data_IF_226102406450
#
_entry.id   IF_226102406450
#
_cell.length_a   1.000
_cell.length_b   1.000
_cell.length_c   1.000
_cell.angle_alpha   90.00
_cell.angle_beta   90.00
_cell.angle_gamma   90.00
#
_symmetry.space_group_name_H-M   'P 1'
#
loop_
_entity.id
_entity.type
_entity.pdbx_description
1 polymer ?
#
# COMPACT_ATOMS: atom_id res chain seq x y z
N UNK A 1 26.65 11.26 -5.05
CA UNK A 1 24.82 11.25 -5.23
C UNK A 1 24.51 12.16 -4.07
N UNK A 2 24.29 13.65 -5.06
CA UNK A 2 23.58 14.64 -4.59
C UNK A 2 21.97 14.58 -3.52
N UNK A 3 22.00 13.53 -2.29
CA UNK A 3 20.88 13.54 -1.92
C UNK A 3 20.18 15.19 -2.76
N UNK A 4 18.55 14.59 -3.27
CA UNK A 4 17.65 15.72 -4.05
C UNK A 4 17.32 16.89 -2.31
N UNK A 5 17.92 17.92 -2.61
CA UNK A 5 17.09 18.49 -1.37
C UNK A 5 15.77 19.20 -1.28
N UNK A 6 15.02 17.78 -2.00
CA UNK A 6 13.36 18.53 -2.12
C UNK A 6 13.00 19.20 -0.42
N UNK A 7 12.45 19.54 -0.81
CA UNK A 7 11.44 20.71 0.25
C UNK A 7 10.28 19.88 0.67
N UNK A 8 10.24 19.82 2.16
CA UNK A 8 8.77 19.13 2.65
C UNK A 8 7.59 20.14 1.88
N UNK A 9 6.89 19.32 1.89
CA UNK A 9 5.33 19.96 1.23
C UNK A 9 4.37 19.54 1.85
N UNK A 10 3.40 21.25 2.28
CA UNK A 10 2.14 20.65 3.56
C UNK A 10 1.45 21.28 2.51
N UNK A 11 -0.17 20.96 2.67
CA UNK A 11 -1.37 21.57 2.50
C UNK A 11 -1.48 22.86 3.16
N UNK A 12 -2.21 23.81 2.31
CA UNK A 12 -2.52 25.07 3.45
C UNK A 12 -3.50 25.14 4.41
N UNK A 13 -4.79 23.90 3.73
CA UNK A 13 -5.66 23.69 5.22
C UNK A 13 -5.01 22.69 6.16
N UNK A 14 -4.34 22.56 6.20
CA UNK A 14 -3.21 21.62 7.68
C UNK A 14 -2.43 22.46 8.47
N UNK A 15 -2.00 23.29 7.87
CA UNK A 15 -1.08 24.28 8.82
C UNK A 15 -1.59 25.00 9.88
N UNK A 16 -3.22 25.59 9.73
CA UNK A 16 -4.05 26.00 10.82
C UNK A 16 -5.00 24.93 11.66
N UNK A 17 -4.68 23.98 11.62
CA UNK A 17 -5.59 23.14 12.14
C UNK A 17 -5.90 21.99 13.08
N UNK A 18 -4.09 21.75 13.37
CA UNK A 18 -3.62 20.76 14.61
C UNK A 18 -2.28 19.86 13.89
N UNK A 19 -1.48 19.52 15.41
CA UNK A 19 -0.73 18.52 14.70
C UNK A 19 -0.89 17.17 14.28
N UNK A 20 -2.31 16.48 13.96
CA UNK A 20 -2.80 15.62 13.55
C UNK A 20 -2.81 16.06 12.11
N UNK A 21 -3.69 16.89 12.11
CA UNK A 21 -3.79 17.20 10.54
C UNK A 21 -2.88 17.51 9.39
N UNK A 22 -1.38 18.04 11.03
CA UNK A 22 0.14 18.47 9.68
C UNK A 22 0.54 17.32 9.50
N UNK A 23 0.12 15.93 10.48
CA UNK A 23 0.99 14.75 9.83
C UNK A 23 0.43 14.16 8.68
N UNK A 24 -1.11 14.01 9.40
CA UNK A 24 -2.30 13.31 8.08
C UNK A 24 -2.07 14.48 6.74
N UNK A 25 -1.61 15.31 6.37
CA UNK A 25 -1.35 16.35 5.35
C UNK A 25 0.06 15.82 4.87
N UNK A 26 1.14 15.31 5.74
CA UNK A 26 2.16 15.00 5.28
C UNK A 26 2.09 13.07 4.52
N UNK A 27 1.37 12.57 5.01
CA UNK A 27 0.95 11.33 4.90
C UNK A 27 0.36 11.13 3.37
N UNK A 28 -0.36 12.24 3.47
CA UNK A 28 -1.16 12.39 1.88
C UNK A 28 0.09 12.84 1.36
N UNK A 29 0.30 13.68 0.96
CA UNK A 29 1.94 14.47 0.13
C UNK A 29 2.61 13.28 0.03
N UNK A 30 2.99 12.67 0.95
CA UNK A 30 3.84 11.15 0.57
C UNK A 30 3.05 10.08 -0.49
N UNK A 31 2.28 9.82 -0.01
CA UNK A 31 1.06 8.85 -1.18
C UNK A 31 0.93 9.61 -2.33
N UNK A 32 0.26 10.23 -2.24
CA UNK A 32 0.37 11.35 -3.76
C UNK A 32 2.26 11.44 -4.79
N UNK A 33 2.85 11.42 -4.25
CA UNK A 33 4.52 11.11 -4.47
C UNK A 33 4.47 9.46 -5.02
N UNK A 34 4.27 8.88 -3.95
CA UNK A 34 4.55 7.29 -4.75
C UNK A 34 3.11 6.89 -5.56
N UNK A 35 2.40 7.48 -5.65
CA UNK A 35 1.22 6.91 -6.56
C UNK A 35 1.52 7.92 -8.08
N UNK A 36 2.33 8.37 -7.96
CA UNK A 36 3.09 9.34 -9.31
C UNK A 36 4.17 8.74 -9.47
N UNK A 37 4.98 7.62 -8.89
CA UNK A 37 5.86 7.11 -9.37
C UNK A 37 7.37 7.73 -8.55
N UNK A 38 7.08 8.72 -7.97
CA UNK A 38 8.39 8.83 -6.97
C UNK A 38 8.53 7.98 -5.98
N UNK A 39 10.28 7.65 -5.96
CA UNK A 39 10.90 6.84 -4.88
C UNK A 39 11.30 7.58 -3.84
N UNK A 40 11.69 7.08 -2.82
CA UNK A 40 11.91 7.79 -1.78
C UNK A 40 13.38 8.59 -1.52
N UNK A 41 14.04 8.23 -2.72
CA UNK A 41 15.10 9.44 -2.97
C UNK A 41 14.74 10.66 -3.83
N UNK A 42 13.44 10.37 -3.99
CA UNK A 42 13.19 11.82 -4.63
C UNK A 42 11.83 12.97 -3.87
N UNK A 43 11.92 12.45 -2.33
CA UNK A 43 10.94 12.79 -1.34
C UNK A 43 11.55 13.42 -0.54
N UNK A 44 11.45 14.68 0.16
CA UNK A 44 12.64 14.97 1.35
C UNK A 44 12.17 14.58 2.53
N UNK A 45 13.75 14.01 3.17
CA UNK A 45 13.76 13.21 4.35
C UNK A 45 13.09 13.35 5.38
N UNK A 46 12.68 14.44 5.90
CA UNK A 46 11.86 14.77 6.77
C UNK A 46 10.70 14.32 6.65
N UNK A 47 9.61 14.54 5.26
CA UNK A 47 8.61 13.71 5.16
C UNK A 47 8.38 12.59 4.78
N UNK A 48 9.86 11.98 4.90
CA UNK A 48 9.54 10.41 4.69
C UNK A 48 9.85 9.90 6.42
N UNK A 49 10.94 10.38 7.34
CA UNK A 49 10.65 10.18 8.21
C UNK A 49 9.19 10.33 8.88
N UNK A 50 8.83 11.54 9.04
CA UNK A 50 7.40 11.81 9.61
C UNK A 50 6.58 10.98 9.09
N UNK A 51 6.42 10.23 7.83
CA UNK A 51 5.51 9.06 7.04
C UNK A 51 6.22 8.05 7.48
N UNK A 52 7.14 7.44 8.12
CA UNK A 52 7.11 5.92 8.61
C UNK A 52 6.67 5.86 9.75
N UNK A 53 7.18 7.47 11.09
CA UNK A 53 7.04 7.07 11.98
C UNK A 53 5.56 7.59 12.28
N UNK A 54 4.80 7.74 11.62
CA UNK A 54 3.00 7.95 11.70
C UNK A 54 2.69 6.39 11.47
N UNK A 55 3.50 6.13 10.30
CA UNK A 55 2.95 4.13 10.03
C UNK A 55 3.24 3.19 11.48
N UNK A 56 4.66 3.49 11.98
CA UNK A 56 4.83 2.33 13.73
C UNK A 56 3.83 3.11 14.34
N UNK A 57 3.73 4.03 14.52
CA UNK A 57 2.93 4.33 15.64
C UNK A 57 1.23 4.35 15.31
N UNK A 58 0.68 4.34 13.82
CA UNK A 58 -0.73 3.25 13.68
C UNK A 58 -0.75 2.26 14.42
N UNK A 59 0.34 1.33 13.45
CA UNK A 59 0.46 0.07 13.74
C UNK A 59 0.65 -0.27 14.82
N UNK A 60 1.26 0.02 15.66
CA UNK A 60 1.65 0.23 17.39
C UNK A 60 0.39 -0.34 18.25
N UNK A 61 0.03 0.93 17.89
CA UNK A 61 -1.46 1.65 18.32
C UNK A 61 -2.89 0.71 18.16
N UNK A 62 -2.66 0.00 16.70
CA UNK A 62 -3.53 -1.23 16.34
C UNK A 62 -3.41 -2.50 16.60
N UNK A 63 -2.61 -2.96 16.83
CA UNK A 63 -1.61 -4.17 17.31
C UNK A 63 -0.72 -4.60 17.88
N UNK A 64 0.15 -3.25 18.15
CA UNK A 64 1.36 -3.44 19.07
C UNK A 64 2.97 -3.63 17.65
N UNK A 65 4.08 -3.98 18.87
CA UNK A 65 4.90 -4.00 17.68
C UNK A 65 4.91 -5.06 16.68
N UNK A 66 4.07 -6.30 16.80
CA UNK A 66 3.48 -7.71 16.32
C UNK A 66 3.06 -6.56 15.26
N UNK A 67 2.13 -5.99 14.67
CA UNK A 67 1.32 -5.65 13.54
C UNK A 67 2.61 -5.08 12.85
N UNK A 68 2.93 -4.58 13.50
CA UNK A 68 4.38 -3.68 13.01
C UNK A 68 5.51 -4.58 12.10
N UNK A 69 5.81 -5.03 12.65
CA UNK A 69 6.48 -6.67 11.95
C UNK A 69 5.51 -7.39 10.95
N UNK A 70 4.80 -7.73 11.24
CA UNK A 70 3.85 -8.29 9.95
C UNK A 70 3.81 -7.04 8.95
N UNK A 71 3.36 -5.71 8.98
CA UNK A 71 2.95 -5.05 7.87
C UNK A 71 4.32 -4.02 7.15
N UNK A 72 5.41 -4.64 8.07
CA UNK A 72 6.38 -3.35 6.87
C UNK A 72 7.58 -4.31 7.12
N UNK A 73 8.10 -3.71 6.15
CA UNK A 73 9.63 -4.54 5.22
C UNK A 73 10.54 -3.96 6.60
N UNK A 74 11.06 -4.38 7.47
CA UNK A 74 11.71 -3.49 8.85
C UNK A 74 12.86 -3.03 7.78
N UNK A 75 13.39 -4.10 7.76
CA UNK A 75 15.02 -3.76 6.89
C UNK A 75 15.48 -2.28 6.06
N UNK A 76 13.73 -2.21 5.30
CA UNK A 76 13.90 -0.58 4.87
C UNK A 76 13.08 0.19 5.60
N UNK A 77 12.48 0.07 6.27
CA UNK A 77 11.19 1.17 7.09
C UNK A 77 12.71 0.97 8.23
N UNK A 78 13.06 0.52 9.20
CA UNK A 78 13.20 1.02 10.47
C UNK A 78 14.63 2.09 10.27
N UNK A 79 15.27 2.17 9.49
CA UNK A 79 16.20 2.78 9.51
C UNK A 79 15.74 4.45 9.25
N UNK A 80 14.17 4.52 8.76
CA UNK A 80 13.31 5.91 8.22
C UNK A 80 13.13 6.17 9.83
N UNK A 81 12.55 4.76 10.18
CA UNK A 81 11.84 5.38 11.75
C UNK A 81 12.67 5.86 12.09
N UNK A 82 14.02 5.92 12.72
CA UNK A 82 15.30 5.97 13.63
C UNK A 82 15.40 7.87 13.39
N UNK A 83 15.81 7.64 11.95
CA UNK A 83 15.76 8.91 11.49
C UNK A 83 15.31 9.86 11.67
N UNK A 84 13.91 9.41 11.78
CA UNK A 84 12.23 10.55 11.49
C UNK A 84 11.81 10.64 13.10
N UNK A 85 11.88 9.56 14.40
CA UNK A 85 12.19 9.86 15.82
C UNK A 85 13.68 10.53 16.21
N UNK A 86 14.31 10.51 15.65
CA UNK A 86 15.76 11.51 15.64
C UNK A 86 15.58 12.47 15.37
N UNK A 87 15.35 13.13 14.00
CA UNK A 87 14.88 14.44 13.60
C UNK A 87 13.52 15.34 14.43
N UNK A 88 12.94 14.74 14.37
CA UNK A 88 11.55 15.22 15.32
C UNK A 88 12.12 15.56 16.82
N UNK A 89 13.29 15.10 17.59
CA UNK A 89 13.65 14.97 19.38
C UNK A 89 12.64 13.98 19.86
N UNK A 90 11.90 13.10 19.23
CA UNK A 90 11.11 12.20 20.36
C UNK A 90 12.16 10.85 20.69
N UNK A 91 12.72 11.52 21.38
CA UNK A 91 13.80 10.60 21.86
C UNK A 91 13.49 9.43 23.15
N UNK A 92 12.78 9.31 23.65
CA UNK A 92 11.77 8.42 23.95
C UNK A 92 11.61 7.51 23.12
N UNK A 93 10.48 7.98 22.66
CA UNK A 93 10.27 6.73 21.50
C UNK A 93 11.22 6.19 20.61
N UNK A 94 12.13 6.94 20.36
CA UNK A 94 13.49 6.08 19.71
C UNK A 94 14.31 5.13 20.45
N UNK A 95 14.15 5.62 21.98
CA UNK A 95 14.73 4.50 22.53
C UNK A 95 13.97 3.32 22.71
N UNK A 96 12.21 3.60 22.82
CA UNK A 96 11.50 2.10 23.12
C UNK A 96 11.79 1.50 22.19
N UNK A 97 11.88 2.52 20.65
CA UNK A 97 11.81 1.09 19.33
C UNK A 97 12.88 0.39 19.20
N UNK A 98 14.23 1.23 19.65
CA UNK A 98 15.56 0.39 19.63
C UNK A 98 15.85 -0.84 20.48
N UNK A 99 14.93 -0.60 21.75
CA UNK A 99 14.79 -1.29 22.56
C UNK A 99 13.39 -2.79 22.22
N UNK A 100 12.43 -2.49 21.87
CA UNK A 100 11.86 -3.22 21.03
C UNK A 100 12.25 -4.66 19.77
N UNK A 101 12.77 -3.73 19.08
CA UNK A 101 13.51 -4.32 17.81
C UNK A 101 14.37 -4.51 18.12
N UNK A 102 15.67 -4.79 19.00
CA UNK A 102 16.62 -5.63 19.64
C UNK A 102 16.10 -6.65 20.46
N UNK A 103 14.88 -6.83 21.17
CA UNK A 103 14.60 -7.75 22.02
C UNK A 103 13.73 -8.68 20.93
N UNK A 104 12.88 -8.19 19.47
CA UNK A 104 12.30 -9.05 18.76
C UNK A 104 13.37 -9.56 18.11
N UNK A 105 14.50 -9.11 17.39
CA UNK A 105 15.61 -9.68 16.30
C UNK A 105 16.02 -10.75 17.79
N UNK A 106 16.04 -10.62 19.13
CA UNK A 106 16.57 -11.42 19.79
C UNK A 106 15.33 -13.10 20.26
N UNK A 107 14.69 -12.94 19.39
CA UNK A 107 13.69 -14.13 19.93
C UNK A 107 14.31 -15.23 19.07
N UNK A 108 13.70 -16.39 19.57
CA UNK A 108 13.53 -17.64 18.70
C UNK A 108 12.70 -18.19 18.14
N UNK A 109 12.26 -18.55 17.25
CA UNK A 109 11.44 -18.70 15.96
C UNK A 109 10.25 -19.06 16.96
N UNK A 110 10.48 -19.80 17.28
CA UNK A 110 9.43 -20.59 18.22
C UNK A 110 8.57 -19.51 18.89
N UNK A 111 9.45 -18.68 19.80
CA UNK A 111 8.66 -17.38 20.41
C UNK A 111 8.40 -16.70 19.63
N UNK A 112 9.22 -16.20 18.75
CA UNK A 112 8.65 -15.09 17.71
C UNK A 112 6.99 -15.58 16.76
N UNK A 113 6.91 -16.79 16.86
CA UNK A 113 5.56 -17.62 16.12
C UNK A 113 4.71 -17.04 17.36
N UNK A 114 5.01 -17.47 18.53
CA UNK A 114 4.08 -17.10 19.65
C UNK A 114 3.87 -15.70 20.34
N UNK A 115 4.77 -14.69 20.00
CA UNK A 115 4.36 -13.69 19.80
C UNK A 115 3.72 -12.88 18.73
N UNK A 116 3.56 -13.10 17.27
CA UNK A 116 3.03 -12.97 16.14
C UNK A 116 1.51 -13.32 16.52
N UNK A 117 1.65 -14.87 16.80
CA UNK A 117 0.27 -15.47 16.80
C UNK A 117 -0.99 -14.91 17.80
N UNK A 118 -0.13 -14.00 18.71
CA UNK A 118 -0.90 -13.39 20.23
C UNK A 118 -1.64 -14.56 20.96
N UNK A 119 -1.38 -15.62 20.29
CA UNK A 119 -1.76 -16.93 21.34
C UNK A 119 -1.39 -17.21 22.38
N UNK A 120 -1.23 -16.69 23.56
CA UNK A 120 -0.97 -16.67 25.03
C UNK A 120 -2.22 -17.08 26.06
N UNK A 121 -3.17 -18.19 25.42
CA UNK A 121 -3.63 -18.46 26.41
C UNK A 121 -3.76 -18.44 27.94
N UNK A 122 -2.35 -17.97 28.68
CA UNK A 122 -2.52 -17.97 30.21
C UNK A 122 -0.82 -17.16 30.60
N UNK A 123 -0.69 -16.07 31.12
CA UNK A 123 0.38 -15.31 31.44
C UNK A 123 1.21 -15.97 32.07
N UNK A 124 0.61 -17.15 32.94
CA UNK A 124 1.72 -18.19 33.52
C UNK A 124 2.39 -19.46 32.68
N UNK A 125 2.44 -19.57 31.70
CA UNK A 125 2.73 -20.30 30.46
C UNK A 125 3.83 -20.07 29.21
N UNK A 126 4.03 -18.02 29.42
CA UNK A 126 4.41 -17.39 28.26
C UNK A 126 5.95 -18.06 28.94
N UNK A 127 7.26 -17.91 27.39
CA UNK A 127 8.11 -17.58 28.25
C UNK A 127 8.55 -16.12 27.86
N UNK A 128 9.21 -16.10 28.60
CA UNK A 128 10.33 -15.01 29.28
C UNK A 128 10.40 -13.93 28.45
N UNK A 129 10.80 -14.11 27.03
CA UNK A 129 11.05 -13.44 25.99
C UNK A 129 10.00 -12.72 25.20
N UNK A 130 8.95 -13.60 25.27
CA UNK A 130 7.26 -13.53 25.03
C UNK A 130 6.99 -12.10 25.59
N UNK A 131 7.27 -12.68 27.04
CA UNK A 131 6.48 -11.33 27.97
C UNK A 131 7.23 -10.36 27.84
N UNK A 132 8.50 -10.29 27.52
CA UNK A 132 9.29 -8.86 27.95
C UNK A 132 8.67 -8.18 26.47
N UNK A 133 8.26 -8.78 25.43
CA UNK A 133 7.91 -8.02 24.10
C UNK A 133 6.46 -7.41 24.89
N UNK A 134 5.42 -8.04 25.43
CA UNK A 134 4.23 -7.35 25.60
C UNK A 134 4.42 -6.20 26.68
N UNK A 135 5.90 -6.35 27.31
CA UNK A 135 6.22 -5.34 28.64
C UNK A 135 6.30 -4.23 27.70
N UNK A 136 6.97 -4.28 26.51
CA UNK A 136 7.57 -3.44 26.07
C UNK A 136 6.45 -2.38 25.02
N UNK A 137 5.49 -3.41 24.66
CA UNK A 137 4.10 -2.59 24.14
C UNK A 137 3.20 -1.81 24.65
N UNK A 138 3.15 -2.38 25.99
CA UNK A 138 2.94 -1.79 27.17
C UNK A 138 3.27 -0.19 27.49
N UNK A 139 4.91 -0.41 27.66
CA UNK A 139 5.63 0.52 27.98
C UNK A 139 5.14 1.80 26.75
N UNK A 140 4.93 1.56 25.35
CA UNK A 140 4.50 2.43 23.89
C UNK A 140 3.48 3.09 24.45
N UNK A 141 2.31 2.28 25.01
CA UNK A 141 0.89 2.77 25.42
C UNK A 141 1.29 4.31 26.74
N UNK A 142 2.26 3.42 27.71
CA UNK A 142 2.27 4.95 28.78
C UNK A 142 3.16 5.68 27.85
N UNK A 143 4.23 5.81 27.40
CA UNK A 143 4.79 6.68 27.06
C UNK A 143 3.86 7.68 25.99
N UNK A 144 3.24 7.20 24.60
CA UNK A 144 2.09 8.14 24.19
C UNK A 144 1.39 8.75 25.34
N UNK A 145 1.03 8.62 25.81
CA UNK A 145 0.58 9.85 27.17
C UNK A 145 1.66 10.72 27.29
N UNK A 146 2.69 10.72 27.43
CA UNK A 146 3.72 11.24 28.18
C UNK A 146 4.78 12.38 27.27
N UNK A 147 4.75 11.54 25.87
CA UNK A 147 5.70 12.23 25.46
C UNK A 147 4.90 12.06 23.91
N UNK A 148 4.27 13.34 23.28
CA UNK A 148 3.26 13.94 22.60
C UNK A 148 4.01 13.87 20.98
N UNK A 149 4.69 12.55 20.33
CA UNK A 149 4.83 12.10 19.32
C UNK A 149 4.39 13.05 18.43
N UNK A 150 2.93 12.77 18.13
CA UNK A 150 2.25 13.61 16.94
C UNK A 150 2.30 15.24 16.94
N UNK A 151 2.62 16.00 18.55
CA UNK A 151 3.07 17.40 18.35
C UNK A 151 4.92 17.45 18.17
N UNK A 152 5.47 16.35 18.32
CA UNK A 152 6.84 16.79 18.03
C UNK A 152 6.72 16.56 16.52
N UNK A 153 6.24 15.90 15.84
CA UNK A 153 6.46 15.76 13.96
C UNK A 153 5.84 16.47 13.84
N UNK A 154 4.99 17.05 14.19
CA UNK A 154 4.22 18.28 13.28
C UNK A 154 4.81 19.36 13.52
N UNK A 155 5.55 19.57 14.56
CA UNK A 155 6.56 20.68 15.05
C UNK A 155 7.86 20.48 14.10
N UNK A 156 8.37 19.06 14.11
CA UNK A 156 9.20 18.97 13.07
C UNK A 156 9.05 19.38 11.83
N UNK A 157 8.21 19.17 10.63
CA UNK A 157 7.59 19.33 10.00
C UNK A 157 7.11 21.15 9.37
N UNK A 158 6.61 21.21 10.43
CA UNK A 158 6.69 23.11 10.25
C UNK A 158 7.68 23.91 10.12
N UNK A 159 8.70 23.36 11.36
CA UNK A 159 9.99 23.47 11.20
C UNK A 159 11.23 23.56 9.73
N UNK A 160 10.86 22.36 9.02
CA UNK A 160 11.89 22.20 7.75
C UNK A 160 11.88 23.88 7.20
N UNK A 161 13.29 23.85 6.95
CA UNK A 161 13.79 25.22 5.78
C UNK A 161 13.33 24.51 4.56
N UNK A 162 12.90 25.58 3.77
CA UNK A 162 12.08 25.64 2.50
C UNK A 162 10.83 24.80 2.65
N UNK A 163 10.13 24.64 3.77
CA UNK A 163 9.40 24.31 3.48
C UNK A 163 8.20 24.92 2.22
N UNK A 164 7.28 23.93 1.73
CA UNK A 164 6.01 24.75 0.89
C UNK A 164 5.07 23.83 1.28
N UNK A 165 4.18 24.94 1.16
CA UNK A 165 3.01 25.09 1.75
C UNK A 165 1.91 25.61 0.29
N UNK A 166 1.68 24.04 -0.08
CA UNK A 166 0.44 24.47 -1.54
C UNK A 166 -0.88 24.03 -0.99
N UNK A 167 -1.88 24.78 -1.56
CA UNK A 167 -3.42 24.14 -2.11
C UNK A 167 -3.00 23.20 -2.66
N UNK A 168 -4.07 21.93 -3.32
CA UNK A 168 -5.07 21.24 -4.11
C UNK A 168 -4.10 20.96 -5.38
N UNK A 169 -4.38 22.12 -6.18
CA UNK A 169 -4.11 22.41 -7.55
C UNK A 169 -2.64 22.86 -7.43
N UNK A 170 -1.92 23.49 -6.63
CA UNK A 170 -0.46 23.66 -6.80
C UNK A 170 0.66 22.65 -6.53
N UNK A 171 0.02 21.48 -5.32
CA UNK A 171 0.06 20.28 -5.37
C UNK A 171 0.74 19.37 -6.01
N UNK A 172 -0.53 19.12 -7.15
CA UNK A 172 -0.56 18.33 -8.11
C UNK A 172 0.77 18.90 -9.21
N UNK A 173 0.18 19.89 -9.49
CA UNK A 173 1.54 20.52 -10.38
C UNK A 173 2.91 20.92 -9.67
N UNK A 174 2.91 20.74 -8.80
CA UNK A 174 4.72 20.31 -7.89
C UNK A 174 4.60 18.83 -8.49
N UNK A 175 3.76 18.15 -8.06
CA UNK A 175 4.07 16.59 -8.11
C UNK A 175 4.66 16.58 -9.89
N UNK A 176 3.61 16.94 -10.64
CA UNK A 176 3.76 16.54 -12.01
C UNK A 176 5.48 17.29 -12.56
N UNK A 177 5.67 18.60 -11.83
CA UNK A 177 7.16 19.26 -12.16
C UNK A 177 8.23 17.41 -11.75
N UNK A 178 8.09 17.03 -10.58
CA UNK A 178 9.08 16.15 -9.73
C UNK A 178 9.31 15.34 -11.11
N UNK A 179 7.90 14.42 -11.47
CA UNK A 179 7.61 13.69 -11.79
C UNK A 179 8.37 13.64 -13.48
N UNK A 180 8.31 14.76 -13.93
CA UNK A 180 9.07 15.20 -15.14
C UNK A 180 10.67 15.04 -15.25
N UNK A 181 11.05 15.23 -13.92
CA UNK A 181 12.56 14.78 -13.24
C UNK A 181 13.16 13.37 -13.34
N UNK A 182 12.17 12.71 -13.68
CA UNK A 182 12.33 10.91 -13.29
C UNK A 182 13.12 10.57 -14.31
N UNK A 183 14.64 10.45 -14.35
CA UNK A 183 15.18 10.04 -15.35
C UNK A 183 14.74 8.65 -16.26
N UNK A 184 14.17 7.94 -15.36
CA UNK A 184 13.82 6.27 -16.09
C UNK A 184 11.76 6.29 -15.95
N UNK A 185 11.70 7.61 -16.35
CA UNK A 185 9.86 7.68 -16.10
C UNK A 185 9.37 6.31 -16.95
N UNK A 186 9.78 6.00 -17.97
CA UNK A 186 9.17 5.14 -18.55
C UNK A 186 9.51 3.52 -18.24
N UNK A 187 10.78 3.78 -17.85
CA UNK A 187 10.53 1.62 -17.07
C UNK A 187 9.89 1.92 -15.76
N UNK A 188 10.00 2.87 -15.13
CA UNK A 188 9.09 2.44 -13.86
C UNK A 188 7.15 2.90 -14.14
N UNK A 189 7.11 3.21 -14.77
CA UNK A 189 5.77 3.07 -15.71
C UNK A 189 5.24 2.21 -16.46
N UNK A 190 6.37 1.26 -16.94
CA UNK A 190 6.09 -0.16 -17.60
C UNK A 190 6.15 -1.09 -16.62
N UNK A 191 7.69 -1.19 -15.81
CA UNK A 191 7.12 -1.81 -14.61
C UNK A 191 5.75 -1.74 -13.49
N UNK A 192 5.42 -0.42 -13.46
CA UNK A 192 4.13 -0.75 -12.14
C UNK A 192 2.83 -1.20 -13.53
N UNK A 193 2.80 -0.64 -14.48
CA UNK A 193 1.59 -1.51 -15.24
C UNK A 193 2.04 -3.14 -15.58
N UNK A 194 2.83 -3.43 -15.41
CA UNK A 194 3.12 -5.01 -15.12
C UNK A 194 2.94 -5.35 -13.71
N UNK A 195 3.18 -4.82 -13.02
CA UNK A 195 2.80 -5.53 -10.97
C UNK A 195 1.08 -4.81 -11.54
N UNK A 196 0.59 -4.28 -11.84
CA UNK A 196 -0.81 -3.96 -11.97
C UNK A 196 -1.51 -4.73 -12.78
N UNK A 197 -1.19 -5.62 -13.99
CA UNK A 197 -1.61 -6.23 -14.43
C UNK A 197 -1.19 -7.79 -13.66
N UNK A 198 -0.39 -8.08 -13.02
CA UNK A 198 0.15 -9.61 -12.07
C UNK A 198 -0.77 -9.51 -11.31
N UNK A 199 -1.30 -7.99 -10.61
CA UNK A 199 -2.26 -8.00 -9.38
C UNK A 199 -3.81 -7.76 -9.90
N UNK A 200 -4.28 -7.88 -11.23
CA UNK A 200 -5.31 -7.61 -11.59
C UNK A 200 -6.40 -9.44 -11.44
N UNK A 201 -7.49 -8.45 -11.45
CA UNK A 201 -8.05 -10.11 -11.03
C UNK A 201 -8.33 -10.81 -12.40
N UNK A 202 -8.47 -12.04 -12.60
CA UNK A 202 -8.78 -12.74 -13.35
C UNK A 202 -9.71 -12.33 -14.14
N UNK A 203 -10.93 -11.69 -14.45
CA UNK A 203 -12.15 -11.07 -15.04
C UNK A 203 -11.08 -10.09 -15.98
N UNK A 204 -10.85 -9.43 -15.05
CA UNK A 204 -9.85 -8.47 -16.31
C UNK A 204 -8.98 -8.39 -17.31
N UNK A 205 -7.90 -9.84 -17.09
CA UNK A 205 -7.70 -10.44 -17.99
C UNK A 205 -7.94 -10.76 -19.07
N UNK A 206 -8.93 -11.59 -18.51
CA UNK A 206 -9.81 -12.28 -20.04
C UNK A 206 -10.45 -11.25 -20.83
N UNK A 207 -11.24 -10.16 -19.61
CA UNK A 207 -11.62 -8.71 -20.73
C UNK A 207 -10.41 -8.32 -21.90
N UNK A 208 -9.35 -8.01 -20.78
CA UNK A 208 -8.42 -7.70 -21.80
C UNK A 208 -7.61 -8.41 -23.18
N UNK A 209 -7.59 -9.85 -22.87
CA UNK A 209 -7.61 -10.63 -24.02
C UNK A 209 -8.72 -10.73 -24.76
N UNK A 210 -10.10 -10.97 -24.52
CA UNK A 210 -10.70 -10.67 -25.10
C UNK A 210 -11.18 -9.74 -26.16
N UNK A 211 -10.40 -8.38 -25.69
CA UNK A 211 -10.52 -6.97 -25.94
C UNK A 211 -9.52 -7.16 -27.49
N UNK A 212 -8.67 -7.89 -27.21
CA UNK A 212 -6.72 -7.84 -27.83
C UNK A 212 -7.66 -9.06 -28.96
N UNK A 213 -7.98 -9.67 -28.76
CA UNK A 213 -8.46 -11.15 -29.54
C UNK A 213 -9.62 -10.36 -30.97
N UNK A 214 -10.32 -9.29 -30.47
CA UNK A 214 -11.20 -8.32 -31.48
C UNK A 214 -10.22 -7.35 -31.95
N UNK A 215 -8.92 -7.13 -31.42
CA UNK A 215 -8.54 -5.71 -31.96
C UNK A 215 -9.31 -4.38 -31.28
N UNK A 216 -9.62 -4.52 -30.32
CA UNK A 216 -10.48 -3.64 -29.80
C UNK A 216 -9.59 -2.88 -28.49
N UNK A 217 -9.34 -1.85 -28.26
CA UNK A 217 -9.01 -1.20 -26.84
C UNK A 217 -9.79 -0.75 -25.91
N UNK A 218 -9.72 -1.84 -24.38
CA UNK A 218 -10.39 -1.54 -23.47
C UNK A 218 -10.42 -0.08 -23.19
N UNK A 219 -11.67 0.47 -22.27
CA UNK A 219 -11.20 1.88 -22.04
C UNK A 219 -11.42 1.67 -20.48
N UNK A 220 -13.09 0.88 -19.73
CA UNK A 220 -13.33 0.64 -18.91
C UNK A 220 -14.26 -0.85 -18.64
N UNK A 221 -13.96 -0.98 -17.12
CA UNK A 221 -14.85 -2.04 -16.36
C UNK A 221 -15.72 -1.53 -15.91
N UNK A 222 -16.76 -1.42 -15.93
CA UNK A 222 -18.53 -0.59 -15.52
C UNK A 222 -19.03 -1.38 -14.43
N UNK A 223 -19.23 -2.79 -14.57
CA UNK A 223 -20.33 -3.32 -13.04
C UNK A 223 -19.86 -4.77 -13.47
N UNK A 224 -20.31 -5.36 -12.55
CA UNK A 224 -20.67 -7.31 -12.41
C UNK A 224 -22.31 -7.20 -12.58
N UNK A 225 -22.79 -8.16 -13.10
CA UNK A 225 -24.33 -8.31 -13.37
C UNK A 225 -24.30 -9.86 -12.97
N UNK A 226 -24.38 -10.48 -11.16
CA UNK A 226 -24.65 -11.81 -11.10
C UNK A 226 -25.65 -12.59 -11.35
N UNK A 227 -26.62 -11.61 -11.84
CA UNK A 227 -28.19 -12.26 -12.47
C UNK A 227 -28.08 -11.98 -13.88
N UNK A 228 -27.46 -12.07 -14.72
CA UNK A 228 -26.97 -12.06 -15.97
C UNK A 228 -27.82 -13.30 -16.65
N UNK A 229 -28.90 -13.72 -17.49
CA UNK A 229 -28.98 -14.96 -18.20
C UNK A 229 -28.43 -14.93 -19.40
N UNK A 230 -28.26 -16.04 -19.16
CA UNK A 230 -27.07 -16.70 -20.47
C UNK A 230 -27.53 -18.14 -20.90
N UNK A 231 -28.12 -18.15 -22.09
CA UNK A 231 -28.37 -19.53 -22.46
C UNK A 231 -29.58 -20.51 -21.57
N UNK A 232 -30.40 -19.08 -21.47
CA UNK A 232 -31.62 -19.91 -19.91
C UNK A 232 -30.67 -19.86 -18.52
N UNK A 233 -29.85 -20.16 -18.25
CA UNK A 233 -28.83 -20.11 -16.53
C UNK A 233 -28.99 -18.58 -16.51
N UNK A 234 -28.44 -18.79 -15.26
CA UNK A 234 -28.51 -17.39 -14.35
C UNK A 234 -26.60 -17.46 -14.24
N UNK A 235 -26.03 -16.35 -14.76
CA UNK A 235 -24.53 -16.43 -15.20
C UNK A 235 -24.23 -14.49 -14.64
N UNK A 236 -22.71 -14.74 -14.30
CA UNK A 236 -22.04 -13.61 -13.78
C UNK A 236 -21.97 -13.02 -15.22
N UNK A 237 -22.09 -11.61 -15.42
CA UNK A 237 -21.71 -10.75 -16.49
C UNK A 237 -20.56 -9.73 -16.39
N UNK A 238 -20.07 -9.35 -16.97
CA UNK A 238 -19.01 -8.22 -16.33
C UNK A 238 -19.37 -7.18 -17.58
N UNK A 239 -19.82 -6.34 -17.65
CA UNK A 239 -20.08 -5.18 -18.53
C UNK A 239 -19.32 -4.12 -18.65
N UNK A 240 -18.19 -4.47 -19.62
CA UNK A 240 -17.56 -2.82 -20.29
C UNK A 240 -17.40 -2.17 -21.22
N UNK A 241 -16.73 -1.40 -21.61
CA UNK A 241 -16.93 -0.51 -22.21
C UNK A 241 -15.21 -0.26 -22.91
N UNK A 242 -15.55 -0.59 -24.57
CA UNK A 242 -14.18 -0.36 -25.54
C UNK A 242 -14.58 0.95 -26.79
N UNK A 243 -13.26 1.04 -27.20
CA UNK A 243 -13.64 2.34 -28.47
C UNK A 243 -14.36 1.95 -29.37
N UNK A 244 -15.05 0.88 -29.25
CA UNK A 244 -16.34 0.05 -30.37
C UNK A 244 -17.61 0.66 -29.17
N UNK A 245 -17.45 0.37 -28.42
CA UNK A 245 -18.85 0.77 -27.74
C UNK A 245 -19.02 -0.15 -26.53
N UNK A 246 -20.23 -0.71 -25.98
CA UNK A 246 -20.04 -1.22 -24.99
C UNK A 246 -20.67 -2.89 -25.40
N UNK A 247 -20.08 -3.50 -23.96
CA UNK A 247 -19.89 -5.26 -24.37
C UNK A 247 -20.43 -5.85 -23.14
N UNK A 248 -20.28 -7.09 -23.28
CA UNK A 248 -20.69 -7.91 -21.60
C UNK A 248 -19.35 -9.17 -21.76
N UNK A 249 -18.73 -9.47 -21.01
CA UNK A 249 -18.23 -10.96 -20.38
C UNK A 249 -19.09 -11.94 -20.19
N UNK A 250 -18.74 -12.89 -20.55
CA UNK A 250 -19.76 -14.36 -19.69
C UNK A 250 -18.81 -15.17 -19.50
N UNK A 251 -18.08 -15.59 -18.44
CA UNK A 251 -17.61 -16.70 -18.13
C UNK A 251 -18.24 -18.10 -18.43
N UNK A 252 -17.93 -19.04 -19.03
CA UNK A 252 -18.41 -20.45 -18.79
C UNK A 252 -17.18 -21.44 -18.36
N UNK A 253 -17.53 -22.70 -18.51
CA UNK A 253 -16.67 -23.08 -17.41
C UNK A 253 -14.98 -23.89 -18.21
N UNK A 254 -15.12 -23.81 -19.35
CA UNK A 254 -13.84 -23.98 -20.75
C UNK A 254 -13.85 -22.42 -21.15
N UNK A 255 -14.72 -21.60 -21.41
CA UNK A 255 -14.21 -20.44 -22.32
C UNK A 255 -14.77 -19.07 -21.26
N UNK A 256 -14.47 -17.93 -21.97
CA UNK A 256 -15.08 -16.95 -21.90
C UNK A 256 -15.41 -16.01 -22.95
N UNK A 257 -16.96 -15.51 -23.27
CA UNK A 257 -17.38 -14.44 -24.25
C UNK A 257 -17.48 -13.45 -24.47
N UNK A 258 -16.98 -12.18 -25.25
CA UNK A 258 -17.42 -11.49 -25.44
C UNK A 258 -18.66 -10.96 -26.53
N UNK A 259 -19.38 -10.50 -25.93
CA UNK A 259 -21.00 -10.58 -26.13
C UNK A 259 -21.27 -9.26 -26.70
N UNK A 260 -22.27 -8.87 -27.69
CA UNK A 260 -22.64 -7.21 -27.50
C UNK A 260 -24.16 -7.43 -27.32
N UNK A 261 -24.44 -6.59 -25.99
CA UNK A 261 -25.41 -6.57 -25.48
C UNK A 261 -26.84 -6.13 -26.25
N UNK A 262 -26.78 -5.64 -27.65
CA UNK A 262 -28.03 -5.22 -28.39
C UNK A 262 -28.40 -6.22 -29.54
N UNK A 263 -27.32 -7.05 -29.89
CA UNK A 263 -27.09 -8.02 -30.87
C UNK A 263 -27.17 -9.47 -30.55
N UNK A 264 -26.67 -9.57 -28.93
CA UNK A 264 -26.40 -10.76 -28.77
C UNK A 264 -25.46 -11.80 -29.65
N UNK A 265 -24.62 -11.20 -30.07
CA UNK A 265 -23.50 -11.62 -30.88
C UNK A 265 -22.53 -11.69 -30.02
N UNK A 266 -21.82 -13.17 -30.35
CA UNK A 266 -20.18 -13.34 -29.41
C UNK A 266 -19.36 -12.66 -31.13
N UNK A 267 -18.41 -11.85 -30.12
CA UNK A 267 -17.46 -10.35 -30.97
C UNK A 267 -16.42 -11.59 -30.81
N UNK A 268 -15.45 -11.56 -29.45
CA UNK A 268 -14.69 -12.48 -29.35
C UNK A 268 -14.68 -13.71 -28.41
N UNK A 269 -13.96 -14.52 -28.42
CA UNK A 269 -14.15 -16.04 -27.51
C UNK A 269 -12.48 -16.72 -26.95
N UNK A 270 -12.24 -17.01 -26.04
CA UNK A 270 -10.98 -17.19 -25.26
C UNK A 270 -11.49 -18.28 -24.37
N UNK A 271 -10.90 -19.22 -24.83
CA UNK A 271 -10.90 -20.54 -24.25
C UNK A 271 -9.82 -21.12 -22.90
N UNK A 272 -10.32 -21.37 -21.89
CA UNK A 272 -8.88 -21.76 -20.96
C UNK A 272 -8.48 -23.08 -21.20
N UNK A 273 -7.06 -23.03 -20.99
CA UNK A 273 -6.39 -24.45 -21.04
C UNK A 273 -6.28 -24.90 -19.66
N UNK A 274 -6.59 -26.28 -20.11
CA UNK A 274 -7.01 -27.10 -19.24
C UNK A 274 -5.45 -27.72 -18.72
N UNK A 275 -5.22 -27.19 -17.26
CA UNK A 275 -4.06 -27.35 -16.68
C UNK A 275 -3.99 -29.08 -16.73
N UNK A 276 -3.28 -29.66 -17.58
CA UNK A 276 -3.14 -31.14 -17.91
C UNK A 276 -3.13 -31.72 -16.13
N UNK A 277 -4.26 -32.08 -15.94
CA UNK A 277 -4.14 -33.13 -14.30
C UNK A 277 -3.69 -34.55 -14.88
N UNK A 278 -2.69 -34.32 -15.56
CA UNK A 278 -1.93 -36.06 -16.15
C UNK A 278 -0.73 -36.07 -15.46
N UNK A 279 -0.51 -36.21 -14.25
CA UNK A 279 0.43 -36.47 -13.09
C UNK A 279 -0.11 -37.46 -12.46
N UNK A 280 -1.47 -38.06 -12.84
CA UNK A 280 -1.60 -39.43 -12.22
C UNK A 280 -2.20 -40.20 -13.06
N UNK A 281 -1.28 -40.88 -13.33
CA UNK A 281 -1.68 -42.81 -13.55
C UNK A 281 -0.60 -43.22 -14.05
N UNK A 282 1.01 -43.94 -13.93
CA UNK A 282 0.59 -45.24 -13.83
C UNK A 282 1.80 -46.06 -13.08
N UNK A 283 1.76 -46.87 -12.22
CA UNK A 283 2.37 -48.07 -11.41
C UNK A 283 3.64 -48.26 -11.82
#
# INVERSE_FOLDING_TARGET
>A
MTMSQNPVVLTKASTDAGSEEVVDANVHVVNAMYGSLLDAGEIAPAALGSYYVDFYVTQSLEGGFAQYVFTADRDEVDPLIREGLAGMGATAHLQLFNRTAAAFDALSEEDEERYLDGDLDTEEESPDAVRSMEELDGEFEELFETENITALNAAWLLGQEGLLVLDDEELAAYIERQVALIPNLEERQAAAEEEALEDAPDFELIIRELCDIAGYTLQKITMGDPNYVHDGEKTLAWHFTTDHGDFLMVEEDEEAFMINPETQEIVAAVEFEEADDDEMIDA
#
